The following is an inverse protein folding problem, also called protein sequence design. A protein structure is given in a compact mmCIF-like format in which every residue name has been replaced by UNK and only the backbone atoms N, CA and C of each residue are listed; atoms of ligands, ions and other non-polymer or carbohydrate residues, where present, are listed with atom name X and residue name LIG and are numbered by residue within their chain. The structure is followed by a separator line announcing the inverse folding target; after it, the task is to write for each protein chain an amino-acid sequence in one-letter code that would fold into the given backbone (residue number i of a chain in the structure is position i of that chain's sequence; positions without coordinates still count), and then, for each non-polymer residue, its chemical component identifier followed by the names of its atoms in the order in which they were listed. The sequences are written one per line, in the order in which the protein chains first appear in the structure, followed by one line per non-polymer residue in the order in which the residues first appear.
data_IF_159492989327
#
_entry.id   IF_159492989327
#
_cell.length_a   1.000
_cell.length_b   1.000
_cell.length_c   1.000
_cell.angle_alpha   90.00
_cell.angle_beta   90.00
_cell.angle_gamma   90.00
#
_symmetry.space_group_name_H-M   'P 1'
#
loop_
_entity.id
_entity.type
_entity.pdbx_description
1 polymer ?
#
# COMPACT_ATOMS: atom_id res chain seq x y z
N UNK A 1 5.24 -1.91 49.60
CA UNK A 1 7.40 -1.75 48.16
C UNK A 1 6.76 -2.78 47.33
N UNK A 2 5.73 -2.97 46.02
CA UNK A 2 6.25 -3.18 45.34
C UNK A 2 5.25 -2.98 43.81
N UNK A 3 5.98 -2.60 43.10
CA UNK A 3 5.37 -2.30 41.97
C UNK A 3 5.65 -3.11 40.67
N UNK A 4 4.27 -3.48 40.05
CA UNK A 4 4.05 -4.47 39.09
C UNK A 4 4.18 -3.90 37.92
N UNK A 5 5.21 -3.56 37.17
CA UNK A 5 5.70 -3.07 35.92
C UNK A 5 4.21 -3.47 34.37
N UNK A 6 3.84 -2.49 34.04
CA UNK A 6 2.67 -2.85 32.92
C UNK A 6 3.47 -2.95 31.98
N UNK A 7 3.36 -4.18 31.60
CA UNK A 7 3.69 -4.37 29.93
C UNK A 7 3.15 -3.84 29.41
N UNK A 8 3.32 -3.15 28.08
CA UNK A 8 2.87 -2.59 26.81
C UNK A 8 2.52 -3.45 26.23
N UNK A 9 1.27 -4.37 25.69
CA UNK A 9 0.96 -5.04 24.76
C UNK A 9 0.71 -4.24 23.51
N UNK A 10 1.20 -3.75 22.70
CA UNK A 10 1.32 -3.42 21.68
C UNK A 10 0.00 -3.17 20.58
N UNK A 11 -1.05 -3.26 20.60
CA UNK A 11 -2.61 -4.07 19.83
C UNK A 11 -2.38 -3.71 18.39
N UNK A 12 -1.81 -4.81 17.45
CA UNK A 12 -2.12 -4.59 16.69
C UNK A 12 -3.41 -4.48 15.61
N UNK A 13 -4.04 -3.54 15.66
CA UNK A 13 -5.00 -3.65 14.91
C UNK A 13 -5.34 -3.89 13.47
N UNK A 14 -6.06 -5.27 13.30
CA UNK A 14 -6.53 -5.52 12.05
C UNK A 14 -7.96 -4.63 12.07
N UNK A 15 -7.85 -3.89 11.18
CA UNK A 15 -9.07 -3.22 10.61
C UNK A 15 -9.56 -3.99 9.79
N UNK A 16 -10.91 -4.87 9.73
CA UNK A 16 -11.83 -5.40 8.87
C UNK A 16 -12.70 -4.11 8.25
N UNK A 17 -12.47 -3.64 6.71
CA UNK A 17 -12.91 -3.01 5.99
C UNK A 17 -14.34 -3.25 5.60
N UNK A 18 -15.81 -3.43 6.12
CA UNK A 18 -17.11 -4.00 6.02
C UNK A 18 -17.28 -2.47 4.68
N UNK A 19 -17.76 -2.72 3.79
CA UNK A 19 -17.91 -1.68 2.29
C UNK A 19 -19.28 -1.05 2.46
N UNK A 20 -19.30 0.29 2.48
CA UNK A 20 -20.39 1.24 2.09
C UNK A 20 -19.96 1.76 0.65
N UNK A 21 -20.75 1.54 -0.43
CA UNK A 21 -20.60 1.27 -1.43
C UNK A 21 -20.65 2.85 -1.98
N UNK A 22 -20.39 4.00 -2.05
CA UNK A 22 -20.63 5.19 -2.27
C UNK A 22 -20.32 5.58 -3.88
N UNK A 23 -20.93 5.45 -4.88
CA UNK A 23 -20.55 5.78 -6.31
C UNK A 23 -20.95 7.13 -5.86
N UNK A 24 -19.28 8.35 -6.35
CA UNK A 24 -19.08 9.50 -6.38
C UNK A 24 -18.30 9.63 -7.17
N UNK A 25 -19.02 10.55 -8.34
CA UNK A 25 -18.73 11.06 -9.52
C UNK A 25 -17.12 12.02 -10.04
N UNK A 26 -16.57 12.22 -11.11
CA UNK A 26 -15.30 13.08 -10.99
C UNK A 26 -15.57 14.68 -10.61
N UNK A 27 -15.23 14.98 -9.66
CA UNK A 27 -15.33 15.91 -8.50
C UNK A 27 -15.61 15.66 -7.19
N UNK A 28 -16.51 14.24 -6.93
CA UNK A 28 -17.11 14.28 -5.57
C UNK A 28 -15.75 13.80 -4.52
N UNK A 29 -14.64 13.12 -5.50
CA UNK A 29 -13.73 13.09 -3.86
C UNK A 29 -12.89 14.08 -3.33
N UNK A 30 -13.02 15.31 -3.92
CA UNK A 30 -12.34 16.66 -3.48
C UNK A 30 -13.71 17.10 -2.55
N UNK A 31 -14.88 16.77 -2.87
CA UNK A 31 -15.85 17.12 -2.04
C UNK A 31 -16.19 15.77 -0.80
N UNK A 32 -15.74 14.88 -0.63
CA UNK A 32 -15.54 14.23 0.50
C UNK A 32 -14.82 14.67 1.42
N UNK A 33 -15.39 15.20 2.76
CA UNK A 33 -14.64 16.00 3.44
C UNK A 33 -13.02 15.84 3.90
N UNK A 34 -13.51 13.99 4.43
CA UNK A 34 -11.94 13.22 4.35
C UNK A 34 -10.92 13.40 3.46
N UNK A 35 -11.25 13.42 2.21
CA UNK A 35 -10.09 13.04 1.17
C UNK A 35 -9.45 14.80 1.31
N UNK A 36 -10.62 15.93 1.24
CA UNK A 36 -10.16 16.99 1.23
C UNK A 36 -9.24 17.55 2.08
N UNK A 37 -9.78 17.36 3.51
CA UNK A 37 -8.61 17.74 4.51
C UNK A 37 -7.38 16.43 4.58
N UNK A 38 -7.23 15.20 4.34
CA UNK A 38 -5.87 14.42 4.10
C UNK A 38 -5.48 14.84 3.22
N UNK A 39 -5.50 15.55 1.91
CA UNK A 39 -5.06 16.79 1.25
C UNK A 39 -4.53 17.22 1.20
N UNK A 40 -5.07 17.75 1.60
CA UNK A 40 -4.64 19.19 2.07
C UNK A 40 -3.83 19.97 3.27
N UNK A 41 -3.63 17.93 3.88
CA UNK A 41 -2.75 17.95 5.16
C UNK A 41 -1.68 17.44 4.72
N UNK A 42 -1.56 16.59 3.51
CA UNK A 42 -0.69 15.62 2.92
C UNK A 42 0.09 15.69 1.47
N UNK A 43 0.70 15.99 1.44
CA UNK A 43 1.23 16.26 0.38
C UNK A 43 2.07 15.01 -0.46
N UNK A 44 1.42 14.11 -1.58
CA UNK A 44 1.55 13.08 -2.03
C UNK A 44 2.75 13.44 -3.22
N UNK A 45 3.94 12.91 -3.42
CA UNK A 45 5.39 12.31 -3.45
C UNK A 45 4.79 11.11 -4.48
N UNK A 46 5.17 10.24 -3.77
CA UNK A 46 5.01 9.01 -4.81
C UNK A 46 3.45 8.24 -3.86
N UNK A 47 2.74 8.14 -4.77
CA UNK A 47 1.97 6.94 -4.73
C UNK A 47 2.46 5.10 -4.73
N UNK A 48 2.82 4.41 -3.75
CA UNK A 48 2.86 3.53 -4.14
C UNK A 48 1.94 2.72 -4.43
N UNK A 49 2.39 2.12 -5.84
CA UNK A 49 0.91 1.12 -5.86
C UNK A 49 1.38 -0.48 -5.92
N UNK A 50 0.76 -1.60 -5.28
CA UNK A 50 0.97 -2.76 -5.27
C UNK A 50 -0.18 -3.85 -5.18
N UNK A 51 0.41 -5.08 -5.43
CA UNK A 51 -0.65 -6.32 -5.01
C UNK A 51 -1.16 -6.39 -3.71
N UNK A 52 -2.46 -7.07 -3.30
CA UNK A 52 -2.50 -7.77 -1.61
C UNK A 52 -1.85 -8.81 -1.98
N UNK A 53 -0.37 -9.03 -2.18
CA UNK A 53 0.24 -10.39 -1.67
C UNK A 53 1.32 -9.93 -0.17
N UNK A 54 1.38 -10.95 0.58
CA UNK A 54 2.30 -10.96 1.54
C UNK A 54 3.85 -9.83 1.61
N UNK A 55 4.44 -10.45 0.55
CA UNK A 55 5.65 -10.04 0.67
C UNK A 55 5.90 -8.42 -0.06
N UNK A 56 4.79 -8.29 -0.91
CA UNK A 56 4.93 -6.94 -1.46
C UNK A 56 4.29 -5.90 -1.13
N UNK A 57 2.83 -5.76 -0.38
CA UNK A 57 2.20 -5.52 0.42
C UNK A 57 3.14 -4.91 1.86
N UNK A 58 3.58 -6.09 2.47
CA UNK A 58 5.25 -5.27 3.71
C UNK A 58 5.78 -4.62 3.24
N UNK A 59 6.29 -4.47 2.27
CA UNK A 59 7.33 -3.40 1.67
C UNK A 59 6.90 -2.27 1.57
N UNK A 60 5.64 -2.40 0.94
CA UNK A 60 4.57 -0.90 1.04
C UNK A 60 3.90 -0.56 2.45
N UNK A 61 3.98 -0.95 3.26
CA UNK A 61 3.31 -0.56 4.38
C UNK A 61 4.97 -0.66 5.12
N UNK A 62 6.08 -0.81 5.31
CA UNK A 62 7.17 -0.08 5.61
C UNK A 62 7.57 1.13 5.08
N UNK A 63 7.52 1.28 3.78
CA UNK A 63 7.96 2.20 2.90
C UNK A 63 6.63 3.60 3.54
N UNK A 64 5.66 3.19 3.64
CA UNK A 64 4.28 4.12 3.40
C UNK A 64 4.95 4.42 5.63
N UNK A 65 5.22 3.29 6.74
CA UNK A 65 6.16 3.60 8.24
C UNK A 65 6.82 5.22 8.02
N UNK A 66 7.42 4.70 7.17
CA UNK A 66 8.96 5.51 7.07
C UNK A 66 8.59 6.79 6.39
N UNK A 67 8.13 6.96 5.34
CA UNK A 67 8.22 7.86 4.65
C UNK A 67 6.88 8.63 4.08
N UNK A 68 5.34 8.20 5.23
CA UNK A 68 4.22 8.70 4.97
C UNK A 68 3.51 9.18 3.70
N UNK A 69 4.03 7.83 2.75
CA UNK A 69 3.81 7.95 1.46
C UNK A 69 2.46 6.93 1.51
N UNK A 70 1.41 7.32 0.68
CA UNK A 70 0.21 6.56 0.70
C UNK A 70 0.08 5.07 -0.28
N UNK A 71 -0.29 3.81 -0.11
CA UNK A 71 -0.29 3.19 -0.99
C UNK A 71 -1.81 3.12 -1.44
N UNK A 72 -1.86 2.41 -2.74
CA UNK A 72 -2.81 2.45 -3.53
C UNK A 72 -2.71 0.54 -3.58
N UNK A 73 -3.48 -0.19 -2.90
CA UNK A 73 -3.94 -1.52 -2.82
C UNK A 73 -4.61 -2.20 -3.89
N UNK A 74 -3.89 -2.79 -4.48
CA UNK A 74 -5.23 -3.76 -5.94
C UNK A 74 -5.01 -5.38 -5.30
N UNK A 75 -6.10 -5.74 -5.06
CA UNK A 75 -6.79 -6.88 -4.62
C UNK A 75 -7.65 -7.67 -5.86
N UNK A 76 -7.39 -8.58 -6.17
CA UNK A 76 -8.19 -9.99 -7.27
C UNK A 76 -9.73 -9.45 -5.75
N UNK A 77 -10.63 -9.87 -6.85
CA UNK A 77 -12.49 -9.45 -6.64
C UNK A 77 -12.38 -11.02 -6.61
N UNK A 78 -13.41 -11.65 -5.66
CA UNK A 78 -14.35 -12.66 -5.50
C UNK A 78 -14.99 -12.88 -6.84
N UNK A 79 -15.33 -11.95 -7.23
CA UNK A 79 -16.30 -11.74 -8.82
C UNK A 79 -15.58 -11.74 -9.96
N UNK A 80 -14.29 -11.97 -10.09
CA UNK A 80 -13.31 -11.73 -10.77
C UNK A 80 -13.06 -10.02 -11.19
N UNK A 81 -12.27 -9.91 -11.44
CA UNK A 81 -11.80 -8.29 -11.48
C UNK A 81 -11.04 -7.97 -9.82
N UNK A 82 -11.06 -6.45 -9.68
CA UNK A 82 -10.38 -5.85 -8.89
C UNK A 82 -10.69 -5.30 -8.32
N UNK A 83 -10.55 -5.32 -6.61
CA UNK A 83 -10.99 -3.83 -5.83
C UNK A 83 -9.95 -3.03 -5.54
N UNK A 84 -10.07 -1.91 -5.09
CA UNK A 84 -8.85 -0.91 -5.21
C UNK A 84 -9.14 -0.19 -3.54
N UNK A 85 -8.16 -0.45 -2.88
CA UNK A 85 -8.17 0.16 -1.10
C UNK A 85 -7.18 1.42 -1.77
N UNK A 86 -7.26 2.71 -1.48
CA UNK A 86 -6.23 3.44 -0.77
C UNK A 86 -6.08 3.57 0.52
N UNK A 87 -4.71 3.78 1.10
CA UNK A 87 -4.38 3.11 2.55
C UNK A 87 -3.48 4.52 2.74
N UNK A 88 -4.09 5.75 3.19
CA UNK A 88 -3.65 7.02 3.95
C UNK A 88 -2.55 6.38 4.85
N UNK A 89 -1.65 7.21 4.82
CA UNK A 89 -0.67 7.42 6.16
C UNK A 89 -1.96 8.06 7.48
N UNK A 90 -1.74 7.13 8.58
CA UNK A 90 -2.64 7.87 9.68
C UNK A 90 -3.96 7.62 9.66
N UNK A 91 -4.19 7.06 8.70
CA UNK A 91 -5.94 6.91 8.53
C UNK A 91 -6.68 5.68 8.22
N UNK A 92 -8.20 5.44 8.16
CA UNK A 92 -8.76 4.37 7.54
C UNK A 92 -8.55 4.17 6.53
N UNK A 93 -8.80 2.96 5.61
CA UNK A 93 -8.33 2.64 4.47
C UNK A 93 -9.80 3.00 3.83
N UNK A 94 -9.64 3.22 2.34
CA UNK A 94 -10.90 3.66 1.50
C UNK A 94 -10.89 3.17 0.48
N UNK A 95 -12.17 2.66 -0.21
CA UNK A 95 -12.28 1.83 -0.93
C UNK A 95 -12.30 2.73 -2.65
N UNK A 96 -11.67 2.86 -3.16
CA UNK A 96 -11.84 3.25 -4.62
C UNK A 96 -12.18 2.29 -5.59
N UNK A 97 -13.45 2.72 -6.34
CA UNK A 97 -13.91 2.14 -7.43
C UNK A 97 -12.98 2.15 -8.70
N UNK A 98 -12.84 0.86 -9.85
CA UNK A 98 -12.20 0.96 -10.35
C UNK A 98 -12.48 1.88 -11.89
N UNK A 99 -14.15 2.47 -11.88
CA UNK A 99 -14.18 3.47 -13.16
C UNK A 99 -13.73 4.76 -13.00
N UNK A 100 -13.47 5.27 -11.33
CA UNK A 100 -12.58 6.12 -11.21
C UNK A 100 -11.07 6.65 -10.57
N UNK A 101 -10.36 5.46 -11.34
CA UNK A 101 -8.91 5.14 -10.99
C UNK A 101 -8.45 6.20 -11.66
N UNK A 102 -8.41 7.03 -12.42
CA UNK A 102 -8.16 8.08 -13.35
C UNK A 102 -8.42 9.34 -12.53
N UNK A 103 -9.48 9.11 -12.36
CA UNK A 103 -10.14 10.73 -11.14
C UNK A 103 -9.10 10.49 -10.09
N UNK A 104 -9.18 9.66 -9.42
CA UNK A 104 -8.57 9.23 -8.20
C UNK A 104 -6.87 9.43 -7.98
N UNK A 105 -6.03 9.59 -9.43
CA UNK A 105 -4.90 9.82 -9.81
C UNK A 105 -4.91 11.25 -9.71
N UNK A 106 -5.59 11.52 -10.62
CA UNK A 106 -5.65 13.10 -11.01
C UNK A 106 -6.03 14.17 -9.29
N UNK A 107 -7.00 13.53 -8.82
CA UNK A 107 -7.07 14.40 -7.13
C UNK A 107 -5.77 14.32 -6.37
N UNK A 108 -5.05 13.04 -6.15
CA UNK A 108 -3.85 13.09 -5.49
C UNK A 108 -2.76 13.58 -6.15
N UNK A 109 -2.72 13.57 -7.65
CA UNK A 109 -1.60 14.28 -8.26
C UNK A 109 -0.27 13.94 -8.18
N UNK A 110 0.07 12.30 -7.88
CA UNK A 110 1.41 12.44 -7.33
C UNK A 110 2.42 12.82 -8.15
N UNK A 111 4.07 13.07 -7.85
CA UNK A 111 4.80 13.08 -8.66
C UNK A 111 5.28 12.19 -9.11
N UNK A 112 5.22 11.04 -8.58
CA UNK A 112 5.72 9.48 -9.34
C UNK A 112 4.81 8.09 -8.69
N UNK A 113 4.71 7.56 -9.47
CA UNK A 113 4.04 5.69 -9.33
C UNK A 113 5.09 5.04 -9.04
N UNK A 114 5.26 4.34 -7.87
CA UNK A 114 6.00 3.30 -7.62
C UNK A 114 5.26 2.10 -7.18
N UNK A 115 5.73 1.67 -8.17
CA UNK A 115 5.07 0.01 -8.71
C UNK A 115 5.98 -1.36 -7.72
N UNK A 116 5.05 -1.51 -7.14
CA UNK A 116 5.60 -2.92 -6.29
C UNK A 116 5.45 -4.46 -6.59
N UNK A 117 5.85 -5.37 -6.87
CA UNK A 117 5.58 -6.30 -7.55
C UNK A 117 5.89 -6.33 -9.12
N UNK A 118 5.61 -7.84 -9.74
CA UNK A 118 5.47 -7.76 -11.41
C UNK A 118 4.10 -8.13 -11.71
N UNK A 119 4.26 -7.79 -12.83
CA UNK A 119 2.60 -8.35 -14.04
C UNK A 119 1.89 -9.65 -12.96
N UNK A 120 2.70 -10.34 -12.03
CA UNK A 120 1.99 -11.32 -11.22
C UNK A 120 1.06 -10.25 -9.94
N UNK A 121 1.44 -9.82 -10.24
CA UNK A 121 1.32 -8.89 -8.51
C UNK A 121 0.26 -7.53 -9.10
N UNK A 122 0.58 -7.03 -10.05
CA UNK A 122 -0.10 -5.48 -10.08
C UNK A 122 -0.93 -6.06 -12.10
N UNK A 123 -2.15 -5.73 -11.88
CA UNK A 123 -2.83 -5.80 -13.64
C UNK A 123 -2.29 -4.61 -14.02
N UNK A 124 -1.67 -5.16 -15.22
CA UNK A 124 -1.32 -4.39 -17.17
C UNK A 124 -2.43 -3.48 -17.00
N UNK A 125 -3.57 -3.72 -17.10
CA UNK A 125 -5.12 -2.85 -17.30
C UNK A 125 -4.44 -1.56 -16.61
N UNK A 126 -4.31 -1.46 -15.18
CA UNK A 126 -4.10 -0.01 -14.37
C UNK A 126 -3.05 0.93 -14.52
N UNK A 127 -2.36 -0.30 -15.23
CA UNK A 127 -0.78 0.44 -15.19
C UNK A 127 -0.33 0.87 -16.74
N UNK A 128 -1.53 0.73 -18.08
CA UNK A 128 -1.44 1.13 -19.05
C UNK A 128 -2.37 2.87 -19.12
N UNK A 129 -3.67 2.54 -17.71
CA UNK A 129 -4.59 3.74 -17.73
C UNK A 129 -3.38 4.46 -17.50
N UNK A 130 -2.47 4.78 -16.51
CA UNK A 130 -1.60 5.80 -15.78
C UNK A 130 -0.35 6.17 -16.67
N UNK A 131 -0.15 5.08 -17.95
CA UNK A 131 1.22 5.36 -17.87
C UNK A 131 1.34 6.79 -19.27
N UNK A 132 2.32 7.58 -19.56
CA UNK A 132 2.43 8.29 -19.90
C UNK A 132 1.34 9.50 -19.44
N UNK A 133 0.95 9.68 -18.34
CA UNK A 133 0.15 10.78 -17.30
C UNK A 133 1.10 11.00 -16.21
N UNK A 134 1.70 9.70 -15.50
CA UNK A 134 2.84 10.14 -14.53
C UNK A 134 3.81 8.96 -14.30
N UNK A 135 5.15 9.60 -14.25
CA UNK A 135 6.45 9.06 -13.90
C UNK A 135 5.98 7.67 -13.15
N UNK A 136 6.65 6.52 -13.45
CA UNK A 136 6.35 5.58 -13.06
C UNK A 136 7.84 5.06 -12.76
N UNK A 137 8.11 4.65 -11.59
CA UNK A 137 9.23 3.87 -11.25
C UNK A 137 8.88 2.33 -10.73
N UNK A 138 9.19 1.12 -11.22
CA UNK A 138 9.06 -0.38 -11.36
C UNK A 138 9.88 -1.67 -10.02
N UNK A 139 9.54 -1.46 -9.33
CA UNK A 139 10.22 -2.65 -8.36
C UNK A 139 9.81 -4.05 -8.34
N UNK A 140 10.13 -5.05 -9.06
CA UNK A 140 10.03 -5.85 -9.78
C UNK A 140 10.59 -7.18 -9.79
N UNK A 141 11.61 -7.26 -8.85
CA UNK A 141 12.67 -8.23 -9.08
C UNK A 141 12.22 -9.61 -8.26
N UNK A 142 12.41 -10.66 -8.54
CA UNK A 142 12.06 -12.18 -7.91
C UNK A 142 12.71 -12.17 -6.59
N UNK A 143 13.67 -11.74 -6.66
CA UNK A 143 14.33 -11.64 -5.18
C UNK A 143 14.10 -9.89 -4.08
N UNK A 144 12.96 -10.54 -3.13
CA UNK A 144 12.54 -9.11 -2.41
C UNK A 144 13.70 -8.76 -1.28
N UNK A 145 15.04 -9.42 -0.79
CA UNK A 145 15.25 -8.43 -0.46
C UNK A 145 16.07 -7.50 -1.11
N UNK A 146 16.42 -7.60 -2.81
CA UNK A 146 16.84 -6.81 -3.51
C UNK A 146 15.79 -5.83 -3.83
N UNK A 147 14.67 -6.25 -3.58
CA UNK A 147 13.69 -5.10 -4.13
C UNK A 147 13.61 -4.14 -2.69
N UNK A 148 13.56 -4.85 -2.19
CA UNK A 148 13.89 -3.43 -0.30
C UNK A 148 15.11 -2.58 -0.50
N UNK A 149 15.74 -3.19 -0.79
CA UNK A 149 17.16 -2.24 -1.03
C UNK A 149 16.99 -1.14 -2.15
N UNK A 150 16.02 -1.73 -3.60
CA UNK A 150 15.66 -1.18 -4.55
C UNK A 150 14.81 0.47 -4.15
N UNK A 151 13.62 -0.11 -3.19
CA UNK A 151 13.15 1.06 -2.45
C UNK A 151 13.50 2.08 -1.72
N UNK A 152 14.65 1.25 -0.45
CA UNK A 152 15.30 2.08 0.07
C UNK A 152 16.10 3.02 -0.81
N UNK A 153 16.65 3.02 -1.81
CA UNK A 153 17.27 4.12 -3.16
C UNK A 153 16.55 5.00 -3.92
N UNK A 154 14.88 4.28 -3.98
CA UNK A 154 14.15 5.23 -4.42
C UNK A 154 13.44 6.49 -3.32
N UNK A 155 13.33 6.13 -1.90
CA UNK A 155 12.92 6.93 -1.14
C UNK A 155 14.05 7.41 -0.26
N UNK A 156 15.61 7.30 -0.40
CA UNK A 156 16.75 7.44 0.42
C UNK A 156 16.62 7.21 1.56
N UNK A 157 16.11 6.11 2.31
CA UNK A 157 16.20 5.67 3.50
C UNK A 157 16.32 4.38 3.99
N UNK A 158 17.62 3.95 4.12
CA UNK A 158 18.47 2.64 4.34
C UNK A 158 17.84 1.27 5.67
N UNK A 159 16.84 1.86 6.04
CA UNK A 159 15.99 1.87 7.17
C UNK A 159 14.85 0.83 6.81
N UNK A 160 14.47 0.87 5.64
CA UNK A 160 12.88 0.25 4.67
C UNK A 160 13.71 -1.16 4.70
N UNK A 161 15.20 -1.04 4.20
CA UNK A 161 15.69 -2.52 3.69
C UNK A 161 16.32 -3.79 5.04
N UNK A 162 16.76 -2.93 5.49
CA UNK A 162 16.72 -3.15 7.06
C UNK A 162 15.95 -4.05 7.83
N UNK A 163 14.41 -3.07 8.20
CA UNK A 163 13.35 -3.53 8.89
C UNK A 163 12.88 -4.78 7.89
N UNK A 164 12.68 -4.50 6.66
CA UNK A 164 12.24 -5.56 5.61
C UNK A 164 12.64 -6.69 5.36
N UNK A 165 14.14 -6.71 5.81
CA UNK A 165 14.75 -7.94 5.88
C UNK A 165 14.30 -8.74 7.36
N UNK A 166 14.19 -8.22 8.16
CA UNK A 166 14.06 -8.50 9.61
C UNK A 166 12.77 -9.11 9.87
N UNK A 167 11.43 -8.20 9.13
CA UNK A 167 9.65 -8.34 8.82
C UNK A 167 10.00 -9.84 8.07
N UNK A 168 10.37 -9.85 6.46
CA UNK A 168 10.49 -11.01 5.75
C UNK A 168 10.96 -12.50 6.43
N UNK A 169 11.94 -12.59 7.60
CA UNK A 169 12.82 -13.19 8.11
C UNK A 169 11.69 -13.89 8.71
N UNK A 170 10.96 -12.97 9.43
CA UNK A 170 9.91 -13.66 10.70
C UNK A 170 8.30 -14.39 9.84
N UNK A 171 8.14 -13.79 8.65
CA UNK A 171 7.10 -14.48 7.53
C UNK A 171 7.50 -15.75 6.88
N UNK A 172 8.38 -15.81 6.51
CA UNK A 172 9.25 -17.24 6.47
C UNK A 172 9.19 -18.01 7.60
N UNK A 173 9.67 -17.77 8.63
CA UNK A 173 9.81 -18.36 10.06
C UNK A 173 8.03 -18.96 9.96
N UNK A 174 7.11 -18.24 10.13
CA UNK A 174 5.92 -18.52 10.21
C UNK A 174 5.45 -19.15 9.61
N UNK A 175 5.35 -19.12 8.11
CA UNK A 175 4.99 -19.88 7.08
C UNK A 175 5.73 -21.57 7.03
N UNK A 176 6.46 -21.15 7.40
CA UNK A 176 7.54 -23.05 7.32
C UNK A 176 6.78 -23.82 8.89
N UNK A 177 6.50 -23.04 9.58
CA UNK A 177 6.20 -24.06 11.02
C UNK A 177 4.73 -24.11 11.19
N UNK A 178 4.04 -23.99 9.79
CA UNK A 178 2.55 -24.52 9.13
C UNK A 178 2.45 -26.00 8.86
N UNK A 179 2.37 -26.55 9.74
CA UNK A 179 1.73 -28.21 8.64
C UNK A 179 0.64 -27.79 7.66
N UNK A 180 1.28 -28.23 6.43
CA UNK A 180 0.28 -28.34 5.31
C UNK A 180 -0.99 -29.04 5.66
N UNK A 181 -2.15 -28.55 6.48
CA UNK A 181 -3.47 -28.64 6.43
C UNK A 181 -3.77 -28.74 5.04
N UNK A 182 -3.31 -29.85 4.26
CA UNK A 182 -4.37 -29.99 2.81
C UNK A 182 -5.83 -30.43 3.07
#
# INVERSE_FOLDING_TARGET
MTAFRGTRTGWLVMAVAVGLSLQVEAGVLSKIPFFRRWAAENRVESLIVTGNYAKSRLLAEIVQHYTRQPILLISPAASGGYDLFFLPHGSEAVAVTDVKYEEFLDFLNPSRLVLVGDSQYLPMTFLDRARGRHTMVTVNGSDWHNNANAMAGVFKNAQIAETYGDCLNQLDRATAGRPSDR
#
